data_IF_855507238350
#
_entry.id   IF_855507238350
#
_cell.length_a   1.000
_cell.length_b   1.000
_cell.length_c   1.000
_cell.angle_alpha   90.00
_cell.angle_beta   90.00
_cell.angle_gamma   90.00
#
_symmetry.space_group_name_H-M   'P 1'
#
loop_
_entity.id
_entity.type
_entity.pdbx_description
1 polymer ?
#
# COMPACT_ATOMS: atom_id res chain seq x y z
N UNK A 1 4.48 -47.80 9.59
CA UNK A 1 4.33 -47.30 10.92
C UNK A 1 4.92 -46.30 10.96
N UNK A 2 5.01 -44.96 11.28
CA UNK A 2 5.52 -44.11 11.85
C UNK A 2 7.14 -43.49 11.35
N UNK A 3 7.80 -42.41 11.67
CA UNK A 3 7.23 -41.13 12.51
C UNK A 3 7.44 -39.50 11.55
N UNK A 4 6.56 -38.72 11.85
CA UNK A 4 6.35 -37.38 11.45
C UNK A 4 7.25 -36.54 12.03
N UNK A 5 7.48 -35.27 11.45
CA UNK A 5 7.96 -34.12 11.63
C UNK A 5 9.11 -33.95 12.39
N UNK A 6 10.27 -33.07 11.31
CA UNK A 6 11.01 -31.78 11.97
C UNK A 6 10.64 -30.86 11.00
N UNK A 7 10.18 -29.85 10.90
CA UNK A 7 10.16 -28.45 11.05
C UNK A 7 11.19 -28.00 10.23
N UNK A 8 10.78 -27.03 9.30
CA UNK A 8 11.23 -26.02 8.48
C UNK A 8 11.97 -25.11 9.34
N UNK A 9 13.17 -24.90 9.02
CA UNK A 9 14.31 -23.90 9.29
C UNK A 9 15.28 -23.42 8.26
N UNK A 10 15.13 -22.99 6.90
CA UNK A 10 16.56 -22.07 6.49
C UNK A 10 16.20 -20.79 6.11
N UNK A 11 16.19 -19.93 6.82
CA UNK A 11 16.43 -18.50 6.54
C UNK A 11 17.43 -18.70 5.94
N UNK A 12 17.20 -17.43 5.05
CA UNK A 12 18.58 -16.70 4.41
C UNK A 12 18.98 -17.06 3.17
N UNK A 13 18.26 -16.41 2.06
CA UNK A 13 18.84 -15.73 1.21
C UNK A 13 17.91 -15.59 -0.48
N UNK A 14 17.14 -14.11 0.05
CA UNK A 14 16.02 -13.42 -0.53
C UNK A 14 16.04 -12.09 -0.60
N UNK A 15 17.19 -11.40 -1.21
CA UNK A 15 16.61 -9.87 -1.71
C UNK A 15 17.02 -8.99 -0.72
N UNK A 16 18.30 -8.91 0.06
CA UNK A 16 19.61 -7.66 0.01
C UNK A 16 19.61 -6.60 -0.91
N UNK A 17 18.18 -6.34 -1.79
CA UNK A 17 18.26 -5.75 -2.72
C UNK A 17 17.41 -4.85 -3.09
N UNK A 18 16.20 -5.02 -1.75
CA UNK A 18 15.16 -3.57 -0.68
C UNK A 18 16.45 -2.87 -0.59
N UNK A 19 16.32 -1.38 -1.07
CA UNK A 19 17.06 -0.26 -0.54
C UNK A 19 17.48 0.30 1.00
N UNK A 20 18.78 0.16 1.30
CA UNK A 20 19.52 0.81 2.60
C UNK A 20 18.29 1.40 3.67
N UNK A 21 18.02 0.99 4.36
CA UNK A 21 17.16 1.93 5.68
C UNK A 21 16.71 3.08 5.19
N UNK A 22 15.82 3.27 4.80
CA UNK A 22 15.05 4.41 5.38
C UNK A 22 14.19 4.06 6.31
N UNK A 23 13.65 4.06 8.04
CA UNK A 23 12.16 3.52 8.38
C UNK A 23 11.21 3.49 7.38
N UNK A 24 10.26 2.16 7.45
CA UNK A 24 9.27 2.77 6.55
C UNK A 24 8.15 3.78 7.62
N UNK A 25 8.62 5.01 6.70
CA UNK A 25 7.52 6.27 6.89
C UNK A 25 6.17 5.67 6.22
N UNK A 26 4.70 5.16 7.69
CA UNK A 26 4.06 4.97 7.36
C UNK A 26 2.91 6.07 7.39
N UNK A 27 1.57 6.25 6.79
CA UNK A 27 1.01 7.56 7.18
C UNK A 27 0.78 8.15 8.04
N UNK A 28 0.40 6.46 8.82
CA UNK A 28 -0.17 7.21 10.63
C UNK A 28 1.30 7.65 11.38
N UNK A 29 2.45 7.41 10.78
CA UNK A 29 3.90 7.84 11.53
C UNK A 29 3.77 10.06 11.15
N UNK A 30 2.83 10.36 9.97
CA UNK A 30 2.78 11.55 9.65
C UNK A 30 2.50 12.34 10.98
N UNK A 31 2.98 13.69 11.23
CA UNK A 31 1.76 14.69 11.43
C UNK A 31 2.51 15.96 11.05
N UNK A 32 1.67 17.13 11.42
CA UNK A 32 1.96 17.90 10.91
C UNK A 32 3.23 19.01 11.05
N UNK A 33 4.26 18.47 11.80
CA UNK A 33 5.74 18.45 12.32
C UNK A 33 6.66 18.12 11.27
N UNK A 34 6.01 16.83 10.13
CA UNK A 34 7.08 15.96 9.28
C UNK A 34 7.37 17.01 8.22
N UNK A 35 8.59 16.43 7.82
CA UNK A 35 9.52 16.87 6.67
C UNK A 35 8.72 16.98 5.47
N UNK A 36 8.55 17.67 4.36
CA UNK A 36 7.90 17.63 3.13
C UNK A 36 8.04 15.70 2.44
N UNK A 37 9.73 15.71 2.66
CA UNK A 37 10.23 14.67 2.27
C UNK A 37 9.91 13.57 2.41
N UNK A 38 9.43 13.26 4.45
CA UNK A 38 8.65 12.16 4.84
C UNK A 38 7.39 12.17 4.26
N UNK A 39 6.50 13.10 4.37
CA UNK A 39 4.90 13.21 4.17
C UNK A 39 5.18 12.37 2.50
N UNK A 40 5.91 13.01 1.35
CA UNK A 40 6.15 12.64 0.07
C UNK A 40 6.41 10.80 0.07
N UNK A 41 7.10 10.69 1.02
CA UNK A 41 7.75 9.17 1.05
C UNK A 41 6.74 8.32 1.80
N UNK A 42 5.92 9.09 2.76
CA UNK A 42 4.62 8.04 3.27
C UNK A 42 3.79 7.71 2.56
N UNK A 43 3.04 8.87 2.16
CA UNK A 43 2.09 9.07 0.67
C UNK A 43 2.68 7.96 -0.65
N UNK A 44 3.60 7.74 -1.30
CA UNK A 44 4.16 7.30 -1.93
C UNK A 44 3.95 5.42 -1.16
N UNK A 45 4.45 5.46 -0.35
CA UNK A 45 4.35 4.03 0.59
C UNK A 45 2.94 3.65 0.80
N UNK A 46 2.15 4.36 0.91
CA UNK A 46 0.74 4.25 0.90
C UNK A 46 -0.09 4.00 -0.60
N UNK A 47 0.11 4.41 -1.44
CA UNK A 47 -0.45 4.17 -2.74
C UNK A 47 0.48 3.20 -3.59
N UNK A 48 1.72 2.76 -2.94
CA UNK A 48 2.74 1.59 -3.12
C UNK A 48 1.93 0.52 -2.63
N UNK A 49 1.58 0.01 -1.40
CA UNK A 49 0.89 -0.80 -0.39
C UNK A 49 -0.49 -1.24 -1.18
N UNK A 50 -1.08 -0.32 -1.56
CA UNK A 50 -2.42 -0.33 -2.57
C UNK A 50 -2.21 -1.06 -3.52
N UNK A 51 -1.57 -0.95 -4.41
CA UNK A 51 -0.65 -1.85 -5.76
C UNK A 51 -0.42 -2.47 -5.95
N UNK A 52 0.75 -3.49 -4.65
CA UNK A 52 0.99 -3.85 -4.42
C UNK A 52 -0.03 -5.53 -4.09
N UNK A 53 -0.63 -5.05 -3.30
CA UNK A 53 -2.27 -5.72 -2.20
C UNK A 53 -2.73 -5.99 -3.51
N UNK A 54 -3.28 -4.78 -4.53
CA UNK A 54 -4.54 -5.43 -5.76
C UNK A 54 -3.50 -6.61 -6.85
N UNK A 55 -1.95 -6.05 -7.12
CA UNK A 55 -1.58 -7.54 -7.57
C UNK A 55 -1.46 -8.33 -7.34
N UNK A 56 -1.89 -9.04 -6.27
CA UNK A 56 -1.68 -10.18 -5.24
C UNK A 56 -2.97 -11.08 -5.06
N UNK A 57 -4.35 -10.58 -5.92
CA UNK A 57 -5.33 -11.19 -5.92
C UNK A 57 -5.21 -11.96 -6.55
N UNK A 58 -5.16 -13.16 -6.51
CA UNK A 58 -5.71 -14.67 -7.64
C UNK A 58 -6.82 -15.31 -7.02
N UNK A 59 -7.15 -15.21 -5.49
CA UNK A 59 -8.43 -16.05 -5.10
C UNK A 59 -9.22 -15.01 -3.75
N UNK A 60 -10.32 -15.79 -3.61
CA UNK A 60 -11.26 -15.18 -2.37
C UNK A 60 -10.73 -15.02 -1.41
N UNK A 61 -9.35 -15.58 -0.64
CA UNK A 61 -8.57 -15.05 0.67
C UNK A 61 -7.73 -14.54 0.52
N UNK A 62 -7.01 -14.20 -1.08
CA UNK A 62 -6.02 -12.81 -1.06
C UNK A 62 -6.69 -11.74 -1.20
N UNK A 63 -8.11 -11.75 -2.16
CA UNK A 63 -9.16 -10.57 -1.97
C UNK A 63 -9.65 -10.03 -0.84
N UNK A 64 -9.60 -10.95 0.18
CA UNK A 64 -10.05 -10.64 1.31
C UNK A 64 -8.65 -10.08 2.17
N UNK A 65 -7.50 -10.70 2.03
CA UNK A 65 -6.17 -10.41 2.44
C UNK A 65 -5.78 -8.37 2.15
N UNK A 66 -5.78 -8.48 0.40
CA UNK A 66 -6.02 -7.22 0.21
C UNK A 66 -6.45 -6.29 0.60
N UNK A 67 -8.02 -6.48 0.65
CA UNK A 67 -9.01 -5.26 1.69
C UNK A 67 -8.31 -5.25 3.07
N UNK A 68 -7.20 -5.73 3.20
CA UNK A 68 -6.68 -5.14 4.90
C UNK A 68 -6.05 -4.75 4.31
N UNK A 69 -5.02 -4.65 3.82
CA UNK A 69 -4.32 -4.22 3.46
C UNK A 69 -4.12 -2.45 2.64
N UNK A 70 -5.10 -2.65 2.55
CA UNK A 70 -6.04 -1.48 1.27
C UNK A 70 -6.42 -0.52 2.40
N UNK A 71 -7.16 -0.97 3.16
CA UNK A 71 -7.77 -0.61 4.26
C UNK A 71 -6.70 0.04 5.79
N UNK A 72 -5.71 -0.49 5.80
CA UNK A 72 -4.26 0.06 6.63
C UNK A 72 -3.75 1.12 5.77
N UNK A 73 -3.22 1.32 4.39
CA UNK A 73 -3.20 2.38 3.92
C UNK A 73 -3.76 3.20 3.66
N UNK A 74 -5.80 3.41 3.61
CA UNK A 74 -5.99 4.42 3.42
C UNK A 74 -6.49 4.76 4.93
N UNK A 75 -6.28 4.24 6.03
CA UNK A 75 -6.00 4.68 7.26
C UNK A 75 -4.78 5.79 7.33
N UNK A 76 -3.76 5.69 6.72
CA UNK A 76 -2.71 5.85 6.79
C UNK A 76 -2.82 7.37 5.72
N UNK A 77 -3.10 7.44 4.65
CA UNK A 77 -3.58 8.27 3.56
C UNK A 77 -4.79 9.36 4.26
N UNK A 78 -5.95 9.05 5.02
CA UNK A 78 -6.56 9.70 5.98
C UNK A 78 -6.03 10.71 7.27
N UNK A 79 -4.94 9.63 7.93
CA UNK A 79 -4.24 10.34 8.77
C UNK A 79 -3.69 11.56 8.10
N UNK A 80 -2.93 11.47 7.22
CA UNK A 80 -1.90 12.43 6.35
C UNK A 80 -2.72 13.64 6.06
N UNK A 81 -4.13 13.21 5.15
CA UNK A 81 -5.35 13.98 5.01
C UNK A 81 -5.21 15.45 6.16
N UNK A 82 -5.88 14.17 7.76
CA UNK A 82 -6.54 15.51 8.60
C UNK A 82 -5.26 15.89 9.05
N UNK A 83 -3.78 15.79 9.30
CA UNK A 83 -2.71 16.17 9.91
C UNK A 83 -1.83 17.40 8.84
N UNK A 84 -2.55 17.44 8.04
CA UNK A 84 -1.70 18.31 6.79
C UNK A 84 -3.07 19.38 6.65
N UNK A 85 -4.16 19.33 7.07
CA UNK A 85 -4.98 20.09 7.43
C UNK A 85 -6.04 20.32 5.74
N UNK A 86 -5.71 19.03 5.05
CA UNK A 86 -7.09 18.50 3.54
C UNK A 86 -5.97 19.64 2.27
N UNK A 87 -5.97 20.59 1.99
CA UNK A 87 -5.42 21.77 1.50
C UNK A 87 -4.01 21.88 1.12
N UNK A 88 -3.51 21.29 0.51
CA UNK A 88 -2.19 21.51 0.33
C UNK A 88 -1.60 22.92 -0.95
N UNK A 89 -1.25 23.55 -0.87
CA UNK A 89 -0.77 24.86 -1.58
C UNK A 89 0.10 23.98 -2.72
N UNK A 90 -0.04 24.02 -3.91
CA UNK A 90 0.37 23.76 -5.07
C UNK A 90 2.10 23.90 -4.97
N UNK A 91 3.21 24.82 -4.14
CA UNK A 91 4.32 25.10 -3.61
C UNK A 91 4.52 24.03 -2.68
N UNK A 92 3.64 23.81 -1.94
CA UNK A 92 3.72 22.59 -0.80
C UNK A 92 3.78 20.99 -1.67
N UNK A 93 2.74 20.93 -2.38
CA UNK A 93 2.63 19.73 -3.61
C UNK A 93 3.85 19.31 -4.38
N UNK A 94 4.71 20.55 -5.16
CA UNK A 94 6.08 20.45 -5.85
C UNK A 94 7.30 19.62 -4.33
N UNK A 95 7.25 20.52 -3.50
CA UNK A 95 7.68 20.37 -2.42
C UNK A 95 7.88 18.58 -1.41
N UNK A 96 6.88 18.13 -1.50
CA UNK A 96 6.00 16.91 -1.03
C UNK A 96 6.31 15.99 -2.47
N UNK A 97 6.01 16.49 -3.40
CA UNK A 97 5.77 15.13 -4.78
C UNK A 97 7.06 15.39 -5.34
N UNK A 98 7.71 16.65 -5.85
CA UNK A 98 8.64 16.52 -7.04
C UNK A 98 9.95 15.50 -6.98
N UNK A 99 10.38 15.02 -5.44
CA UNK A 99 11.22 13.89 -5.75
C UNK A 99 10.70 12.76 -5.91
N UNK A 100 9.66 12.28 -5.61
CA UNK A 100 8.53 11.37 -5.94
C UNK A 100 7.76 10.98 -6.89
N UNK A 101 7.82 12.13 -8.10
CA UNK A 101 6.16 12.05 -8.89
C UNK A 101 6.65 10.84 -9.56
N UNK A 102 8.07 10.19 -9.96
CA UNK A 102 7.83 8.93 -10.65
C UNK A 102 7.42 7.70 -10.44
N UNK A 103 7.84 7.55 -8.34
CA UNK A 103 7.09 6.71 -8.21
C UNK A 103 5.73 6.84 -7.79
N UNK A 104 5.34 8.17 -7.45
CA UNK A 104 3.73 8.55 -7.65
C UNK A 104 3.06 8.09 -8.76
N UNK A 105 3.61 8.29 -10.40
CA UNK A 105 2.90 7.37 -11.56
C UNK A 105 2.95 6.33 -11.67
N UNK A 106 4.34 5.60 -11.25
CA UNK A 106 4.13 4.01 -11.20
C UNK A 106 3.37 3.69 -10.36
N UNK A 107 2.89 3.67 -9.40
CA UNK A 107 2.05 2.70 -8.11
C UNK A 107 0.72 3.24 -9.04
N UNK A 108 0.52 4.72 -9.53
CA UNK A 108 -1.00 4.77 -9.80
C UNK A 108 -1.10 4.26 -11.17
N UNK A 109 -0.06 3.82 -11.85
CA UNK A 109 -0.10 2.82 -13.45
C UNK A 109 -0.62 1.38 -13.14
N UNK A 110 0.38 0.96 -11.83
CA UNK A 110 0.24 -0.17 -11.37
C UNK A 110 -1.08 -0.36 -10.69
N UNK A 111 -1.66 0.20 -9.63
CA UNK A 111 -2.92 0.35 -9.61
C UNK A 111 -4.45 -0.01 -10.43
N UNK A 112 -4.07 0.85 -11.52
CA UNK A 112 -4.65 1.26 -12.90
C UNK A 112 -5.16 -0.17 -13.51
N UNK A 113 -3.90 -0.75 -13.84
CA UNK A 113 -3.84 -1.74 -14.34
C UNK A 113 -4.23 -3.10 -13.49
N UNK A 114 -3.71 -2.83 -12.29
CA UNK A 114 -4.61 -4.31 -11.76
C UNK A 114 -5.77 -4.72 -11.42
N UNK A 115 -6.27 -3.50 -11.29
CA UNK A 115 -7.68 -3.14 -11.23
C UNK A 115 -8.48 -3.28 -12.95
N UNK A 116 -8.07 -2.75 -14.00
CA UNK A 116 -8.26 -3.33 -14.94
C UNK A 116 -8.05 -4.53 -15.37
N UNK A 117 -7.03 -5.37 -15.02
CA UNK A 117 -7.07 -6.43 -15.27
C UNK A 117 -8.22 -7.40 -14.23
N UNK A 118 -8.61 -7.31 -12.72
CA UNK A 118 -9.26 -8.08 -11.98
C UNK A 118 -10.53 -7.45 -12.47
N UNK A 119 -10.81 -6.41 -13.07
CA UNK A 119 -12.17 -6.16 -13.32
C UNK A 119 -12.83 -7.06 -14.94
N UNK A 120 -11.97 -7.09 -15.91
CA UNK A 120 -11.49 -7.93 -16.38
C UNK A 120 -11.72 -9.97 -16.41
N UNK A 121 -10.95 -10.17 -15.61
CA UNK A 121 -10.56 -11.35 -15.39
C UNK A 121 -11.50 -11.75 -13.90
N UNK A 122 -11.63 -11.53 -13.32
CA UNK A 122 -11.86 -11.76 -11.81
C UNK A 122 -13.17 -10.79 -11.45
N UNK A 123 -14.25 -10.46 -11.92
CA UNK A 123 -15.25 -9.32 -11.26
C UNK A 123 -15.84 -9.72 -9.95
N UNK A 124 -16.04 -10.70 -9.66
CA UNK A 124 -15.77 -11.32 -8.30
C UNK A 124 -15.50 -11.14 -7.03
N UNK A 125 -14.41 -11.07 -7.18
CA UNK A 125 -13.06 -10.78 -6.63
C UNK A 125 -12.84 -9.09 -6.08
N UNK A 126 -13.22 -8.37 -7.11
CA UNK A 126 -13.50 -7.06 -6.55
C UNK A 126 -14.70 -6.51 -5.62
N UNK A 127 -15.46 -7.36 -6.14
CA UNK A 127 -16.88 -7.15 -5.28
C UNK A 127 -16.34 -6.96 -3.52
N UNK A 128 -15.91 -8.52 -3.76
CA UNK A 128 -15.14 -9.40 -2.14
C UNK A 128 -14.23 -7.87 -1.49
N UNK A 129 -13.20 -7.59 -2.73
CA UNK A 129 -12.30 -6.35 -1.86
C UNK A 129 -13.02 -5.23 -1.76
N UNK A 130 -14.29 -4.69 -2.08
CA UNK A 130 -15.04 -3.87 -1.87
C UNK A 130 -15.68 -4.12 -0.66
N UNK A 131 -16.46 -4.96 -0.79
CA UNK A 131 -17.52 -5.11 0.54
C UNK A 131 -16.60 -5.40 1.80
N UNK A 132 -15.61 -6.00 1.82
CA UNK A 132 -14.39 -6.19 2.70
C UNK A 132 -13.94 -4.82 3.31
N UNK A 133 -13.54 -3.62 2.36
CA UNK A 133 -12.75 -2.77 2.60
C UNK A 133 -13.66 -1.84 3.25
N UNK A 134 -15.37 -2.48 3.10
CA UNK A 134 -16.23 -0.93 3.49
C UNK A 134 -16.28 -1.87 4.95
N UNK A 135 -16.82 -2.53 5.11
CA UNK A 135 -16.57 -3.76 6.43
C UNK A 135 -16.04 -3.40 7.16
N UNK A 136 -14.27 -3.47 6.83
CA UNK A 136 -13.47 -2.78 7.58
C UNK A 136 -13.20 -1.52 7.95
N UNK A 137 -13.83 -0.57 7.53
CA UNK A 137 -14.19 0.75 7.23
C UNK A 137 -15.23 1.54 8.37
N UNK A 138 -15.97 0.45 8.68
CA UNK A 138 -17.12 0.56 9.42
C UNK A 138 -16.99 0.52 11.27
#
# INVERSE_FOLDING_TARGET
MKHATVAAAFFGAMILLAGCGQGKVEGKDISASSSAKDIGKAYVAELTRIADALETVEDEASARAAAADIRKAADGLKNMEEELGGEISGIKAMQIFGSNYQQLADAQLRMMTALTQLQAEHPELMEIIGEETDRLGQ
#
